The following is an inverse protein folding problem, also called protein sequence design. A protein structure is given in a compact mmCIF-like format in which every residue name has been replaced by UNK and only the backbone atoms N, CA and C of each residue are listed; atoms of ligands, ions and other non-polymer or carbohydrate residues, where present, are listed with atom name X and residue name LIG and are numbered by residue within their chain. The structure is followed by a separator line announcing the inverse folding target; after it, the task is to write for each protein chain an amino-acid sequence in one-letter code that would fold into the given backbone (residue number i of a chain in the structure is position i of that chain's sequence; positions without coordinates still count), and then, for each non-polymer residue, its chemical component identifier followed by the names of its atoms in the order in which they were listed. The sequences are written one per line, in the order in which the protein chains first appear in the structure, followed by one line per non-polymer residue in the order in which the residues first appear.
data_IF_105080695856
#
_entry.id   IF_105080695856
#
_cell.length_a   1.000
_cell.length_b   1.000
_cell.length_c   1.000
_cell.angle_alpha   90.00
_cell.angle_beta   90.00
_cell.angle_gamma   90.00
#
_symmetry.space_group_name_H-M   'P 1'
#
loop_
_entity.id
_entity.type
_entity.pdbx_description
1 polymer ?
#
# COMPACT_ATOMS: atom_id res chain seq x y z
N UNK A 1 19.33 -3.29 58.73
CA UNK A 1 19.26 -2.82 57.48
C UNK A 1 18.82 -3.84 56.52
N UNK A 2 17.43 -3.70 56.36
CA UNK A 2 16.61 -4.94 55.38
C UNK A 2 15.74 -4.22 54.64
N UNK A 3 15.19 -3.00 54.94
CA UNK A 3 14.33 -2.61 54.23
C UNK A 3 14.27 -1.62 52.87
N UNK A 4 15.37 -1.61 53.02
CA UNK A 4 16.20 -0.77 51.14
C UNK A 4 15.85 -1.80 50.36
N UNK A 5 16.48 -2.73 50.62
CA UNK A 5 16.48 -3.95 49.93
C UNK A 5 15.23 -4.75 49.06
N UNK A 6 13.94 -4.11 49.96
CA UNK A 6 12.69 -4.43 49.90
C UNK A 6 12.56 -3.64 48.52
N UNK A 7 12.38 -2.00 48.95
CA UNK A 7 11.82 -0.82 48.56
C UNK A 7 12.89 -1.46 46.77
N UNK A 8 13.74 -1.57 46.68
CA UNK A 8 14.36 -1.32 45.54
C UNK A 8 14.13 -2.68 44.83
N UNK A 9 13.95 -3.73 45.28
CA UNK A 9 13.19 -4.85 44.51
C UNK A 9 11.81 -4.65 43.50
N UNK A 10 10.75 -3.96 44.54
CA UNK A 10 9.46 -3.52 44.35
C UNK A 10 9.75 -2.55 43.59
N UNK A 11 10.20 -1.90 42.92
CA UNK A 11 10.66 -0.44 42.50
C UNK A 11 11.15 -1.44 41.03
N UNK A 12 11.95 -2.40 40.89
CA UNK A 12 12.76 -3.10 40.08
C UNK A 12 11.48 -4.14 39.23
N UNK A 13 10.66 -4.66 39.87
CA UNK A 13 9.35 -5.12 39.44
C UNK A 13 8.45 -4.38 38.90
N UNK A 14 7.95 -2.86 39.52
CA UNK A 14 7.34 -1.96 38.78
C UNK A 14 7.71 -1.18 37.49
N UNK A 15 9.32 -0.90 37.18
CA UNK A 15 9.84 -0.38 35.98
C UNK A 15 10.02 -1.79 35.02
N UNK A 16 9.84 -2.98 35.41
CA UNK A 16 9.31 -4.25 34.34
C UNK A 16 7.89 -4.10 33.91
N UNK A 17 7.38 -4.23 34.85
CA UNK A 17 5.87 -4.46 34.84
C UNK A 17 5.33 -2.81 33.75
N UNK A 18 5.79 -1.59 34.01
CA UNK A 18 6.13 -0.61 33.01
C UNK A 18 6.44 -0.25 31.81
N UNK A 19 7.44 -1.48 31.60
CA UNK A 19 8.33 -1.34 30.32
C UNK A 19 7.49 -2.19 29.32
N UNK A 20 6.96 -3.21 30.04
CA UNK A 20 5.98 -4.37 29.09
C UNK A 20 4.47 -3.82 28.98
N UNK A 21 4.13 -2.75 29.45
CA UNK A 21 2.91 -1.76 29.52
C UNK A 21 3.14 -0.52 28.27
N UNK A 22 4.43 -0.74 28.08
CA UNK A 22 5.02 0.97 27.38
C UNK A 22 5.30 0.26 25.75
N UNK A 23 4.95 -0.97 25.90
CA UNK A 23 5.05 -2.11 24.61
C UNK A 23 3.83 -1.75 23.69
N UNK A 24 3.53 -0.52 23.08
CA UNK A 24 2.87 -0.45 22.29
C UNK A 24 3.12 -0.62 20.83
N UNK A 25 2.19 -0.35 19.84
CA UNK A 25 1.93 -1.65 18.78
C UNK A 25 2.72 -2.43 18.15
N UNK A 26 4.15 -2.54 18.87
CA UNK A 26 5.80 -3.36 18.28
C UNK A 26 5.39 -5.08 17.73
N UNK A 27 4.77 -5.11 19.19
CA UNK A 27 4.41 -6.64 19.07
C UNK A 27 3.40 -7.84 18.37
N UNK A 28 2.51 -6.26 17.62
CA UNK A 28 1.31 -7.22 16.41
C UNK A 28 2.27 -7.58 15.00
N UNK A 29 3.51 -7.31 15.39
CA UNK A 29 3.75 -7.34 13.80
C UNK A 29 4.11 -8.32 13.25
N UNK A 30 3.50 -9.49 13.43
CA UNK A 30 3.09 -10.33 12.87
C UNK A 30 2.58 -10.32 11.56
N UNK A 31 3.19 -10.14 10.36
CA UNK A 31 2.91 -9.62 8.93
C UNK A 31 2.29 -8.17 8.74
N UNK A 32 2.75 -7.43 8.69
CA UNK A 32 2.29 -5.86 8.20
C UNK A 32 1.57 -6.13 6.78
N UNK A 33 0.73 -6.99 6.71
CA UNK A 33 -0.05 -7.25 5.04
C UNK A 33 -0.43 -5.67 4.58
N UNK A 34 -1.02 -5.08 5.66
CA UNK A 34 -1.87 -3.78 4.97
C UNK A 34 -0.23 -2.68 4.32
N UNK A 35 0.48 -3.09 4.97
CA UNK A 35 1.78 -2.47 4.26
C UNK A 35 2.36 -2.45 3.46
N UNK A 36 2.37 -3.88 3.07
CA UNK A 36 2.91 -4.90 1.92
C UNK A 36 1.96 -4.52 0.57
N UNK A 37 0.68 -4.39 0.52
CA UNK A 37 -0.61 -4.39 -0.22
C UNK A 37 -0.30 -2.73 -0.46
N UNK A 38 -0.01 -1.68 0.19
CA UNK A 38 0.02 -0.82 0.11
C UNK A 38 1.07 0.02 -0.90
N UNK A 39 2.57 -0.94 -0.56
CA UNK A 39 3.73 -1.16 -1.44
C UNK A 39 3.31 -1.91 -2.53
N UNK A 40 2.71 -2.90 -2.84
CA UNK A 40 2.30 -3.25 -4.06
C UNK A 40 1.20 -1.88 -4.86
N UNK A 41 0.55 -1.11 -4.53
CA UNK A 41 -0.71 -0.47 -4.72
C UNK A 41 0.38 0.57 -5.15
N UNK A 42 0.92 0.99 -4.37
CA UNK A 42 2.33 2.44 -4.88
C UNK A 42 3.01 2.32 -6.07
N UNK A 43 3.33 0.77 -6.03
CA UNK A 43 4.59 0.24 -7.28
C UNK A 43 3.40 0.17 -8.72
N UNK A 44 2.23 -0.32 -8.78
CA UNK A 44 1.63 -0.17 -9.41
C UNK A 44 0.59 0.48 -10.06
N UNK A 45 0.65 1.68 -9.24
CA UNK A 45 -0.30 2.83 -9.61
C UNK A 45 0.97 4.15 -9.41
N UNK A 46 2.39 3.99 -9.49
CA UNK A 46 3.43 4.73 -9.25
C UNK A 46 3.69 5.57 -10.84
N UNK A 47 5.01 6.14 -10.81
CA UNK A 47 5.36 6.93 -12.14
C UNK A 47 5.99 6.09 -12.68
N UNK A 48 6.73 5.15 -12.54
CA UNK A 48 7.07 3.55 -13.62
C UNK A 48 5.95 3.43 -14.36
N UNK A 49 4.60 2.76 -13.71
CA UNK A 49 3.48 2.28 -14.06
C UNK A 49 2.87 3.26 -15.14
N UNK A 50 2.81 4.68 -14.36
CA UNK A 50 2.29 5.82 -15.77
C UNK A 50 3.14 6.02 -16.97
N UNK A 51 4.23 5.88 -16.87
CA UNK A 51 5.20 5.76 -18.22
C UNK A 51 5.18 4.42 -18.90
N UNK A 52 5.20 3.56 -18.66
CA UNK A 52 4.58 2.19 -19.17
C UNK A 52 2.90 2.29 -19.87
N UNK A 53 1.99 2.73 -19.19
CA UNK A 53 1.01 2.76 -19.93
C UNK A 53 0.84 3.81 -20.55
N UNK A 54 1.87 5.03 -20.85
CA UNK A 54 1.80 6.27 -21.90
C UNK A 54 2.28 5.02 -23.36
N UNK A 55 3.49 4.36 -22.91
CA UNK A 55 4.49 3.88 -24.07
C UNK A 55 3.16 2.74 -24.82
N UNK A 56 2.18 1.87 -23.78
CA UNK A 56 1.82 0.93 -24.35
C UNK A 56 0.39 1.60 -25.26
N UNK A 57 0.18 3.12 -24.79
CA UNK A 57 -1.02 3.76 -25.60
C UNK A 57 -0.43 4.05 -26.73
N UNK A 58 0.91 4.58 -26.88
CA UNK A 58 1.39 5.50 -27.93
C UNK A 58 1.35 4.05 -28.90
N UNK A 59 1.99 2.56 -29.01
CA UNK A 59 2.59 2.30 -29.77
C UNK A 59 1.19 1.16 -30.50
N UNK A 60 -0.08 1.30 -29.14
CA UNK A 60 -1.20 0.78 -29.49
C UNK A 60 -1.52 1.58 -30.86
N UNK A 61 -1.53 2.93 -30.31
CA UNK A 61 -2.34 4.26 -31.60
C UNK A 61 -1.29 4.15 -32.79
N UNK A 62 -0.05 3.47 -33.16
CA UNK A 62 0.70 3.32 -34.12
C UNK A 62 0.09 2.13 -34.85
N UNK A 63 0.23 0.90 -33.88
CA UNK A 63 -0.24 -0.44 -34.36
C UNK A 63 -1.95 0.26 -35.25
N UNK A 64 -2.76 0.63 -34.73
CA UNK A 64 -4.19 1.19 -34.96
C UNK A 64 -3.89 1.90 -36.20
N UNK A 65 -3.35 2.64 -36.30
CA UNK A 65 -3.35 3.68 -37.91
C UNK A 65 -2.55 2.92 -38.72
N UNK A 66 -1.91 1.67 -38.79
CA UNK A 66 -1.21 1.07 -40.05
C UNK A 66 -2.26 -0.35 -40.07
N UNK A 67 -3.48 -0.35 -39.27
CA UNK A 67 -4.27 -1.08 -39.31
C UNK A 67 -3.94 -3.01 -39.11
N UNK A 68 -2.95 -2.94 -38.40
CA UNK A 68 -3.05 -3.89 -37.49
C UNK A 68 -3.60 -4.55 -36.61
N UNK A 69 -3.83 -3.26 -35.81
CA UNK A 69 -4.85 -3.54 -35.07
C UNK A 69 -6.87 -2.85 -35.20
N UNK A 70 -7.66 -3.13 -35.21
CA UNK A 70 -9.25 -2.78 -34.89
C UNK A 70 -9.46 -2.10 -33.81
N UNK A 71 -10.32 -0.74 -34.32
CA UNK A 71 -10.96 -0.10 -33.26
C UNK A 71 -11.34 -0.27 -31.91
N UNK A 72 -11.81 -1.21 -32.14
CA UNK A 72 -12.17 -2.65 -30.99
C UNK A 72 -11.02 -2.93 -30.14
N UNK A 73 -10.11 -3.34 -30.41
CA UNK A 73 -8.99 -4.11 -29.59
C UNK A 73 -8.67 -2.71 -29.04
N UNK A 74 -8.05 -1.67 -30.05
CA UNK A 74 -7.49 -0.43 -29.57
C UNK A 74 -8.32 0.29 -28.40
N UNK A 75 -9.74 0.19 -28.52
CA UNK A 75 -10.81 0.91 -27.31
C UNK A 75 -10.59 -0.52 -26.05
N UNK A 76 -10.40 -1.16 -25.98
CA UNK A 76 -9.87 -2.08 -24.91
C UNK A 76 -8.59 -2.02 -23.99
N UNK A 77 -7.82 -1.94 -24.85
CA UNK A 77 -6.59 -0.63 -24.20
C UNK A 77 -6.43 0.42 -23.51
N UNK A 78 -7.54 1.17 -24.34
CA UNK A 78 -7.75 2.43 -23.58
C UNK A 78 -8.53 2.55 -22.38
N UNK A 79 -9.69 1.57 -22.36
CA UNK A 79 -10.71 1.04 -21.36
C UNK A 79 -9.41 0.63 -20.06
N UNK A 80 -8.69 -0.30 -20.41
CA UNK A 80 -7.74 -0.74 -19.31
C UNK A 80 -7.10 -0.07 -18.57
N UNK A 81 -6.40 1.03 -19.37
CA UNK A 81 -5.56 1.93 -18.52
C UNK A 81 -6.47 2.65 -17.93
N UNK A 82 -7.84 3.31 -18.49
CA UNK A 82 -8.55 4.40 -18.14
C UNK A 82 -8.54 3.50 -16.44
N UNK A 83 -9.39 2.29 -16.14
CA UNK A 83 -9.76 1.78 -15.42
C UNK A 83 -8.15 1.29 -14.46
N UNK A 84 -7.36 1.04 -14.50
CA UNK A 84 -6.21 0.74 -13.49
C UNK A 84 -5.61 2.23 -13.03
N UNK A 85 -5.36 3.23 -13.39
CA UNK A 85 -5.79 4.59 -12.70
C UNK A 85 -6.57 4.80 -12.26
N UNK A 86 -7.91 4.54 -12.55
CA UNK A 86 -9.19 5.13 -11.56
C UNK A 86 -9.92 4.17 -10.90
N UNK A 87 -8.56 2.81 -10.40
CA UNK A 87 -9.76 2.15 -9.63
C UNK A 87 -9.68 2.78 -8.03
N UNK A 88 -8.64 3.80 -7.50
CA UNK A 88 -8.80 3.77 -6.29
C UNK A 88 -9.30 5.01 -6.20
N UNK A 89 -9.69 5.91 -7.12
CA UNK A 89 -10.57 7.02 -6.77
C UNK A 89 -11.79 5.91 -6.44
N UNK A 90 -12.47 5.36 -7.73
CA UNK A 90 -13.66 4.49 -7.26
C UNK A 90 -13.86 3.93 -6.16
N UNK A 91 -12.60 3.00 -6.05
CA UNK A 91 -12.39 1.99 -4.55
C UNK A 91 -13.08 2.87 -3.20
N UNK A 92 -11.91 4.12 -3.22
CA UNK A 92 -12.61 5.01 -2.51
C UNK A 92 -13.62 5.69 -2.12
N UNK A 93 -14.13 6.45 -3.04
CA UNK A 93 -15.63 6.24 -2.93
C UNK A 93 -16.61 5.51 -2.64
N UNK A 94 -16.51 4.53 -2.74
CA UNK A 94 -17.77 2.87 -2.40
C UNK A 94 -17.35 2.90 -1.06
N UNK A 95 -15.66 2.73 -0.65
CA UNK A 95 -15.87 2.36 0.95
C UNK A 95 -15.89 3.76 2.05
N UNK A 96 -17.11 4.47 1.67
CA UNK A 96 -17.26 6.30 2.22
C UNK A 96 -16.02 7.04 2.57
N UNK A 97 -15.44 6.93 1.32
CA UNK A 97 -14.04 8.23 1.11
C UNK A 97 -14.32 9.15 1.67
N UNK A 98 -13.64 10.23 2.24
CA UNK A 98 -13.37 11.21 2.43
C UNK A 98 -12.97 12.45 1.40
#
# INVERSE_FOLDING_TARGET
MTSSLKHSAALLCMGAVLSIALIEPALAQTANIEGVLQNIVTMLTGNVARLLATLAVIIVGIAWMFGYLDLRKAAYVVLGVAITFGASEVVSTLTGGR
#
